data_IF_166644559282
#
_entry.id   IF_166644559282
#
_cell.length_a   1.000
_cell.length_b   1.000
_cell.length_c   1.000
_cell.angle_alpha   90.00
_cell.angle_beta   90.00
_cell.angle_gamma   90.00
#
_symmetry.space_group_name_H-M   'P 1'
#
loop_
_entity.id
_entity.type
_entity.pdbx_description
1 polymer ?
#
# COMPACT_ATOMS: atom_id res chain seq x y z
N UNK A 1 -26.58 4.84 -2.73
CA UNK A 1 -25.67 5.48 -2.06
C UNK A 1 -25.36 6.79 -2.41
N UNK A 2 -25.49 7.77 -1.72
CA UNK A 2 -24.47 9.10 -2.20
C UNK A 2 -23.58 9.51 -1.43
N UNK A 3 -22.64 10.07 -2.03
CA UNK A 3 -21.51 11.33 -1.38
C UNK A 3 -21.46 12.19 -1.47
N UNK A 4 -21.67 13.51 -0.71
CA UNK A 4 -21.09 14.83 -0.69
C UNK A 4 -19.97 14.91 -0.71
N UNK A 5 -19.53 15.47 -1.07
CA UNK A 5 -17.99 15.63 -1.12
C UNK A 5 -18.16 17.90 -1.33
N UNK A 6 -18.01 18.34 -0.46
CA UNK A 6 -18.39 19.90 -0.66
C UNK A 6 -20.20 20.03 -0.78
N UNK A 7 -19.94 20.71 -1.57
CA UNK A 7 -21.19 21.28 -2.83
C UNK A 7 -21.99 20.33 -3.90
N UNK A 8 -20.68 19.12 -4.39
CA UNK A 8 -20.78 18.33 -5.59
C UNK A 8 -21.46 17.18 -4.90
N UNK A 9 -22.42 16.60 -5.29
CA UNK A 9 -23.32 15.64 -4.89
C UNK A 9 -22.98 14.39 -6.49
N UNK A 10 -22.26 12.55 -5.44
CA UNK A 10 -22.02 11.98 -6.51
C UNK A 10 -23.08 10.48 -6.17
N UNK A 11 -24.00 10.10 -6.77
CA UNK A 11 -24.68 8.98 -6.84
C UNK A 11 -23.66 7.76 -7.50
N UNK A 12 -23.76 6.48 -5.96
CA UNK A 12 -23.04 5.47 -6.61
C UNK A 12 -24.37 4.47 -7.37
N UNK A 13 -23.50 3.72 -7.86
CA UNK A 13 -24.42 2.45 -9.04
C UNK A 13 -24.09 1.23 -8.46
N UNK A 14 -25.34 0.37 -8.06
CA UNK A 14 -24.92 -1.30 -7.62
C UNK A 14 -24.33 -2.00 -8.94
N UNK A 15 -23.81 -2.54 -8.55
CA UNK A 15 -23.18 -3.86 -9.21
C UNK A 15 -22.61 -5.53 -8.83
N UNK A 16 -22.45 -6.38 -9.48
CA UNK A 16 -22.14 -7.43 -8.93
C UNK A 16 -20.52 -7.84 -9.45
N UNK A 17 -19.72 -8.34 -8.83
CA UNK A 17 -18.54 -8.49 -9.09
C UNK A 17 -18.05 -10.07 -8.38
N UNK A 18 -17.78 -10.83 -9.80
CA UNK A 18 -17.43 -12.63 -9.83
C UNK A 18 -16.39 -13.11 -8.86
N UNK A 19 -16.03 -13.13 -8.13
CA UNK A 19 -14.99 -13.30 -7.38
C UNK A 19 -13.76 -14.90 -8.05
N UNK A 20 -12.72 -14.31 -8.43
CA UNK A 20 -11.43 -15.01 -8.42
C UNK A 20 -10.97 -16.28 -7.58
N UNK A 21 -11.10 -17.15 -8.27
CA UNK A 21 -10.60 -18.30 -7.76
C UNK A 21 -9.33 -18.65 -7.17
N UNK A 22 -8.60 -18.87 -6.35
CA UNK A 22 -9.77 -19.44 -5.47
C UNK A 22 -10.41 -18.45 -4.12
N UNK A 23 -11.26 -18.46 -3.49
CA UNK A 23 -11.78 -17.36 -2.36
C UNK A 23 -12.69 -18.40 -1.52
N UNK A 24 -12.76 -18.16 -0.35
CA UNK A 24 -13.40 -18.51 0.91
C UNK A 24 -14.82 -18.46 0.78
N UNK A 25 -15.22 -18.01 0.20
CA UNK A 25 -16.27 -17.20 -0.03
C UNK A 25 -17.28 -17.96 -1.41
N UNK A 26 -18.83 -18.45 -0.95
CA UNK A 26 -19.34 -18.70 -2.26
C UNK A 26 -20.13 -18.13 -3.26
N UNK A 27 -20.33 -16.62 -2.82
CA UNK A 27 -21.40 -15.69 -3.36
C UNK A 27 -20.55 -14.78 -4.54
N UNK A 28 -20.59 -13.84 -4.93
CA UNK A 28 -20.02 -12.35 -5.73
C UNK A 28 -20.47 -11.60 -4.61
N UNK A 29 -19.75 -10.73 -5.01
CA UNK A 29 -19.51 -9.26 -4.35
C UNK A 29 -20.68 -8.35 -4.66
N UNK A 30 -21.38 -8.25 -4.08
CA UNK A 30 -22.39 -7.24 -4.06
C UNK A 30 -21.85 -5.30 -3.89
N UNK A 31 -21.36 -4.45 -4.92
CA UNK A 31 -21.05 -3.41 -4.40
C UNK A 31 -21.78 -2.09 -4.66
N UNK A 32 -21.47 -1.15 -4.30
CA UNK A 32 -22.01 0.39 -5.03
C UNK A 32 -20.75 1.25 -5.30
N UNK A 33 -20.61 1.29 -6.36
CA UNK A 33 -19.09 2.07 -7.07
C UNK A 33 -19.71 3.60 -7.79
N UNK A 34 -18.68 4.26 -8.32
CA UNK A 34 -18.61 5.46 -9.03
C UNK A 34 -17.08 5.69 -10.00
N UNK A 35 -17.21 5.92 -11.18
CA UNK A 35 -16.23 6.62 -11.77
C UNK A 35 -16.05 8.13 -11.97
N UNK A 36 -17.47 8.97 -11.20
CA UNK A 36 -17.14 10.23 -11.50
C UNK A 36 -16.56 10.94 -10.16
N UNK A 37 -16.05 10.46 -9.27
CA UNK A 37 -15.64 11.00 -8.14
C UNK A 37 -14.20 11.43 -8.63
N UNK A 38 -14.90 12.63 -7.71
CA UNK A 38 -13.47 13.66 -8.09
C UNK A 38 -13.57 14.45 -6.41
N UNK A 39 -12.19 14.58 -6.08
CA UNK A 39 -12.37 14.82 -4.61
C UNK A 39 -11.80 16.33 -4.30
N UNK A 40 -12.67 17.19 -3.85
CA UNK A 40 -12.06 18.40 -3.41
C UNK A 40 -11.57 18.45 -1.94
N UNK A 41 -9.55 18.82 -2.69
CA UNK A 41 -8.73 18.92 -1.46
C UNK A 41 -9.34 19.66 -0.39
N UNK A 42 -8.91 19.42 0.95
CA UNK A 42 -9.61 19.98 2.06
C UNK A 42 -10.87 19.97 2.52
N UNK A 43 -12.05 19.26 1.43
CA UNK A 43 -13.62 19.57 2.10
C UNK A 43 -13.81 17.91 2.41
N UNK A 44 -14.44 18.11 3.65
CA UNK A 44 -15.30 16.98 4.11
C UNK A 44 -15.81 16.45 3.11
N UNK A 45 -15.83 14.44 3.43
CA UNK A 45 -16.82 13.66 2.78
C UNK A 45 -18.07 13.24 3.55
N UNK A 46 -19.26 13.51 3.17
CA UNK A 46 -20.49 12.84 3.92
C UNK A 46 -20.94 11.90 2.90
N UNK A 47 -21.26 10.31 3.48
CA UNK A 47 -21.52 9.47 2.86
C UNK A 47 -23.45 9.30 3.52
N UNK A 48 -24.28 9.13 2.98
CA UNK A 48 -25.75 8.48 3.05
C UNK A 48 -26.16 7.29 2.84
N UNK A 49 -26.47 6.58 3.06
CA UNK A 49 -27.28 5.78 2.29
C UNK A 49 -29.12 5.35 3.24
N UNK A 50 -29.91 5.33 2.10
CA UNK A 50 -31.39 4.86 2.63
C UNK A 50 -31.28 3.37 2.42
N UNK A 51 -31.93 3.16 3.47
CA UNK A 51 -32.59 1.64 3.25
C UNK A 51 -33.84 1.35 3.22
N UNK A 52 -34.39 0.28 2.66
CA UNK A 52 -35.94 -0.29 2.49
C UNK A 52 -36.92 0.26 3.63
N UNK A 53 -36.44 -0.05 4.45
CA UNK A 53 -37.06 0.51 5.78
C UNK A 53 -37.32 2.08 6.23
N UNK A 54 -36.63 3.13 5.06
CA UNK A 54 -36.89 4.66 5.04
C UNK A 54 -35.73 4.78 6.59
N UNK A 55 -34.97 3.90 7.20
CA UNK A 55 -34.12 4.58 7.78
C UNK A 55 -32.68 5.19 7.37
N UNK A 56 -31.93 5.93 7.62
CA UNK A 56 -30.84 6.90 7.05
C UNK A 56 -29.37 6.38 7.48
N UNK A 57 -28.61 5.69 7.10
CA UNK A 57 -27.52 5.78 7.52
C UNK A 57 -26.59 6.78 6.88
N UNK A 58 -25.86 7.60 8.02
CA UNK A 58 -24.96 8.48 7.66
C UNK A 58 -23.32 8.25 8.43
N UNK A 59 -22.93 8.74 7.81
CA UNK A 59 -21.01 9.33 7.87
C UNK A 59 -20.10 10.45 7.03
N UNK A 60 -19.33 10.74 7.97
CA UNK A 60 -18.04 11.94 7.84
C UNK A 60 -17.09 11.69 7.77
N UNK A 61 -15.79 12.31 6.90
CA UNK A 61 -14.60 12.30 7.37
C UNK A 61 -13.90 13.70 6.37
N UNK A 62 -12.74 13.44 6.46
CA UNK A 62 -12.02 14.71 6.23
C UNK A 62 -10.72 14.19 5.59
N UNK A 63 -10.46 14.12 4.20
CA UNK A 63 -9.47 13.24 3.38
C UNK A 63 -7.93 14.08 4.43
N UNK A 64 -7.18 13.08 4.84
CA UNK A 64 -5.75 13.43 5.36
C UNK A 64 -4.79 14.37 4.44
N UNK A 65 -3.70 15.03 4.44
CA UNK A 65 -2.39 15.95 4.11
C UNK A 65 -1.95 14.94 3.34
N UNK A 66 -1.55 15.27 2.15
CA UNK A 66 -0.50 14.83 1.27
C UNK A 66 0.98 14.74 2.62
N UNK A 67 1.42 13.38 2.38
CA UNK A 67 2.83 12.75 3.25
C UNK A 67 3.97 13.58 2.93
N UNK A 68 4.65 14.50 2.98
CA UNK A 68 5.97 15.23 2.66
C UNK A 68 6.99 14.35 2.89
N UNK A 69 7.82 13.52 2.15
CA UNK A 69 9.33 13.23 2.27
C UNK A 69 10.39 14.32 2.68
N UNK A 70 10.65 13.63 4.00
CA UNK A 70 11.99 14.67 4.55
C UNK A 70 13.13 14.22 4.40
N UNK A 71 13.58 12.56 4.91
CA UNK A 71 14.44 11.99 5.37
C UNK A 71 14.53 10.65 4.20
N UNK A 72 15.25 10.79 3.08
CA UNK A 72 14.94 9.66 2.27
C UNK A 72 16.35 9.20 1.44
N UNK A 73 16.37 7.64 1.76
CA UNK A 73 17.89 7.58 0.59
C UNK A 73 17.30 7.61 -0.82
N UNK A 74 18.09 8.21 -1.55
CA UNK A 74 18.57 8.70 -3.11
C UNK A 74 18.04 7.93 -3.99
N UNK A 75 18.93 6.23 -3.56
CA UNK A 75 19.48 5.45 -4.57
C UNK A 75 19.38 4.09 -3.58
N UNK A 76 19.22 2.63 -4.69
CA UNK A 76 19.41 1.36 -3.54
C UNK A 76 20.65 0.87 -3.82
N UNK A 77 21.81 0.18 -3.44
CA UNK A 77 22.24 0.85 -2.11
C UNK A 77 22.19 2.18 -2.00
N UNK A 78 22.20 2.62 -0.69
CA UNK A 78 22.41 4.40 -0.71
C UNK A 78 24.21 4.38 -0.01
N UNK A 79 25.01 5.24 -0.49
CA UNK A 79 26.70 4.70 0.41
C UNK A 79 26.77 3.29 1.49
N UNK A 80 27.11 2.10 0.90
CA UNK A 80 26.78 1.07 1.63
C UNK A 80 26.20 0.82 3.04
N UNK A 81 24.81 1.75 2.95
CA UNK A 81 24.23 1.58 4.21
C UNK A 81 23.55 -0.06 3.79
N UNK A 82 23.09 -0.47 5.41
CA UNK A 82 22.84 -1.76 5.72
C UNK A 82 21.42 -1.64 5.17
N UNK A 83 20.71 -0.85 5.67
CA UNK A 83 19.19 -0.72 4.60
C UNK A 83 18.99 0.66 4.33
N UNK A 84 17.53 0.29 3.62
CA UNK A 84 17.24 1.49 3.02
C UNK A 84 16.18 2.30 4.00
N UNK A 85 16.19 3.71 3.99
CA UNK A 85 15.47 4.46 5.10
C UNK A 85 14.82 5.46 4.14
N UNK A 86 13.64 5.54 5.21
CA UNK A 86 12.59 6.84 4.58
C UNK A 86 11.69 7.44 5.58
N UNK A 87 11.82 8.54 5.73
CA UNK A 87 10.87 9.66 6.80
C UNK A 87 9.98 10.24 6.23
N UNK A 88 8.66 10.27 6.44
CA UNK A 88 7.61 11.18 6.30
C UNK A 88 6.87 12.02 7.04
N UNK A 89 6.35 13.69 6.84
CA UNK A 89 5.38 13.89 7.72
C UNK A 89 3.88 14.14 6.88
N UNK A 90 3.53 14.22 7.81
CA UNK A 90 1.24 14.27 6.75
C UNK A 90 1.01 15.75 7.90
N UNK A 91 1.52 15.76 9.02
CA UNK A 91 1.44 17.55 10.02
C UNK A 91 0.34 16.66 10.79
N UNK A 92 -0.17 15.66 10.96
CA UNK A 92 -1.25 15.07 11.75
C UNK A 92 -0.67 14.06 13.15
N UNK A 93 -0.69 14.34 14.23
CA UNK A 93 -0.41 13.67 15.24
C UNK A 93 -0.96 12.00 15.39
N UNK A 94 -0.95 10.70 15.54
CA UNK A 94 -1.75 9.70 15.70
C UNK A 94 -2.48 9.22 14.27
N UNK A 95 -1.74 9.95 13.36
CA UNK A 95 -2.04 9.22 11.97
C UNK A 95 -1.41 7.73 11.82
N UNK A 96 -2.72 7.25 10.66
CA UNK A 96 -1.93 5.54 10.66
C UNK A 96 -1.73 5.36 9.79
N UNK A 97 -0.96 4.72 8.91
CA UNK A 97 -0.13 4.63 7.80
C UNK A 97 0.55 3.30 7.27
N UNK A 98 -0.05 2.67 5.93
CA UNK A 98 0.28 1.33 5.67
C UNK A 98 1.26 2.21 4.61
N UNK A 99 2.41 1.21 4.63
CA UNK A 99 3.58 1.42 3.75
C UNK A 99 3.79 0.03 3.14
N UNK A 100 4.41 0.52 1.67
CA UNK A 100 4.53 -0.85 0.81
C UNK A 100 5.86 -0.28 -0.06
N UNK A 101 7.20 -1.03 -0.28
CA UNK A 101 8.07 -0.65 -1.09
C UNK A 101 8.24 -2.06 -2.21
N UNK A 102 8.04 -1.73 -3.34
CA UNK A 102 7.96 -2.27 -4.52
C UNK A 102 8.85 -2.37 -5.79
N UNK A 103 9.64 -3.17 -5.95
CA UNK A 103 10.37 -3.15 -7.45
C UNK A 103 9.59 -3.36 -8.58
N UNK A 104 10.03 -2.55 -9.37
CA UNK A 104 9.30 -2.46 -11.10
C UNK A 104 10.32 -2.94 -11.67
N UNK A 105 9.46 -3.82 -12.51
CA UNK A 105 10.40 -4.24 -13.70
C UNK A 105 9.68 -4.63 -15.15
N UNK A 106 10.42 -4.91 -16.19
CA UNK A 106 9.86 -5.68 -16.94
C UNK A 106 10.77 -7.15 -17.50
N UNK A 107 10.08 -7.97 -17.86
CA UNK A 107 10.02 -9.47 -18.47
C UNK A 107 10.33 -9.19 -19.89
N UNK A 108 11.04 -9.97 -20.75
CA UNK A 108 10.83 -10.31 -22.47
C UNK A 108 10.19 -11.85 -22.01
N UNK A 109 9.39 -11.92 -22.20
CA UNK A 109 8.25 -13.09 -22.85
C UNK A 109 7.79 -12.87 -24.37
N UNK A 110 8.79 -13.86 -25.16
CA UNK A 110 8.09 -14.30 -26.59
C UNK A 110 8.42 -12.60 -27.47
N UNK A 111 9.44 -12.23 -27.02
CA UNK A 111 9.76 -10.70 -27.32
C UNK A 111 9.50 -9.15 -27.00
N UNK A 112 8.19 -9.64 -26.81
CA UNK A 112 7.53 -8.63 -25.68
C UNK A 112 7.82 -8.43 -24.36
N UNK A 113 7.73 -6.67 -23.70
CA UNK A 113 8.00 -6.86 -22.72
C UNK A 113 6.46 -6.64 -21.71
N UNK A 114 7.15 -7.58 -20.35
CA UNK A 114 5.86 -7.70 -19.92
C UNK A 114 6.25 -6.98 -18.31
N UNK A 115 5.47 -5.50 -17.71
CA UNK A 115 5.69 -5.13 -17.06
C UNK A 115 5.42 -5.95 -15.50
N UNK A 116 6.10 -5.93 -14.09
CA UNK A 116 5.54 -6.84 -13.56
C UNK A 116 6.09 -5.81 -12.21
N UNK A 117 5.57 -6.26 -10.97
CA UNK A 117 6.42 -5.66 -9.57
C UNK A 117 6.35 -6.81 -8.89
N UNK A 118 7.28 -6.93 -7.96
CA UNK A 118 7.67 -7.53 -6.39
C UNK A 118 7.71 -6.67 -5.25
N UNK A 119 6.97 -7.06 -4.43
CA UNK A 119 7.03 -6.49 -2.91
C UNK A 119 8.02 -6.83 -2.63
N UNK A 120 9.09 -5.56 -1.64
CA UNK A 120 9.82 -6.13 -0.33
C UNK A 120 9.71 -6.32 0.87
N UNK A 121 9.74 -6.79 1.71
CA UNK A 121 9.61 -7.49 3.36
C UNK A 121 10.20 -6.35 3.82
N UNK A 122 9.74 -6.04 4.62
CA UNK A 122 10.80 -5.64 5.56
C UNK A 122 11.84 -6.54 6.02
N UNK A 123 11.55 -7.97 6.48
CA UNK A 123 12.59 -9.02 6.72
C UNK A 123 11.90 -10.37 6.48
N UNK A 124 12.81 -11.30 5.90
CA UNK A 124 12.71 -12.33 6.04
C UNK A 124 12.87 -13.74 7.17
N UNK A 125 12.03 -14.35 7.72
CA UNK A 125 12.65 -15.07 8.54
C UNK A 125 12.58 -16.46 8.48
N UNK A 126 13.16 -16.66 8.94
CA UNK A 126 13.44 -18.50 8.60
C UNK A 126 12.50 -19.32 9.59
N UNK A 127 11.48 -19.86 9.03
CA UNK A 127 10.51 -21.01 9.42
C UNK A 127 10.35 -22.43 8.72
N UNK A 128 11.16 -23.28 9.72
CA UNK A 128 11.29 -24.34 9.05
C UNK A 128 12.59 -24.32 8.78
N UNK A 129 12.17 -24.60 7.17
CA UNK A 129 13.30 -25.15 5.79
C UNK A 129 12.70 -24.03 4.90
N UNK A 130 11.29 -23.51 5.41
CA UNK A 130 11.50 -22.03 4.20
C UNK A 130 11.88 -20.61 4.97
N UNK A 131 12.33 -19.67 3.57
CA UNK A 131 12.22 -17.87 4.24
C UNK A 131 10.68 -17.44 3.82
N UNK A 132 9.87 -17.27 5.44
CA UNK A 132 8.89 -16.55 5.36
C UNK A 132 9.08 -15.18 5.00
N UNK A 133 8.60 -13.83 4.35
CA UNK A 133 8.08 -12.63 3.95
C UNK A 133 7.73 -12.26 5.44
N UNK A 134 8.16 -10.98 6.16
CA UNK A 134 7.61 -9.96 6.80
C UNK A 134 6.91 -8.82 6.25
N UNK A 135 5.91 -8.47 5.83
CA UNK A 135 5.44 -7.11 5.47
C UNK A 135 4.89 -6.25 6.65
N UNK A 136 5.32 -4.86 5.95
CA UNK A 136 5.04 -3.66 6.79
C UNK A 136 3.15 -4.05 7.49
N UNK A 137 3.02 -3.86 8.81
CA UNK A 137 1.54 -3.80 9.26
C UNK A 137 1.41 -2.18 8.91
N UNK A 138 -0.09 -1.79 9.43
CA UNK A 138 -0.94 -0.52 9.71
C UNK A 138 -0.12 0.28 10.95
N UNK A 139 0.75 1.41 10.73
CA UNK A 139 1.87 1.19 12.01
C UNK A 139 1.27 3.02 11.94
N UNK A 140 2.04 3.77 13.27
CA UNK A 140 1.55 5.23 13.43
C UNK A 140 2.83 5.87 13.74
N UNK A 141 4.27 5.11 13.24
CA UNK A 141 5.31 5.25 12.44
C UNK A 141 5.44 5.94 10.92
N UNK A 142 6.05 7.04 11.27
CA UNK A 142 6.33 8.25 9.81
C UNK A 142 7.61 7.86 9.33
N UNK A 143 8.06 6.62 9.42
CA UNK A 143 9.20 5.83 8.94
C UNK A 143 9.51 4.78 8.21
N UNK A 144 10.27 4.27 7.23
CA UNK A 144 9.95 2.77 6.93
C UNK A 144 11.94 2.68 7.33
N UNK A 145 12.46 1.61 7.80
CA UNK A 145 13.53 0.82 7.49
C UNK A 145 13.36 -0.18 6.89
N UNK A 146 13.99 -0.53 5.91
CA UNK A 146 13.74 -1.82 5.32
C UNK A 146 15.60 -2.68 4.96
N UNK A 147 15.97 -3.46 5.66
CA UNK A 147 17.32 -4.09 5.46
C UNK A 147 17.90 -4.51 4.54
N UNK A 148 19.05 -3.99 4.05
CA UNK A 148 19.60 -4.25 2.37
C UNK A 148 19.67 -6.07 1.95
N UNK A 149 19.91 -7.03 3.57
CA UNK A 149 19.58 -8.42 3.04
C UNK A 149 18.22 -8.98 2.61
N UNK A 150 17.10 -8.33 2.94
CA UNK A 150 15.54 -8.43 2.51
C UNK A 150 15.57 -7.58 0.71
N UNK A 151 16.07 -6.29 0.40
CA UNK A 151 15.93 -5.92 -0.60
C UNK A 151 16.55 -6.63 -1.57
N UNK A 152 18.16 -7.37 -0.88
CA UNK A 152 18.94 -8.66 -1.97
C UNK A 152 18.20 -9.79 -2.14
N UNK A 153 17.90 -10.12 -1.03
CA UNK A 153 16.63 -11.24 -1.57
C UNK A 153 15.52 -11.38 -2.54
N UNK A 154 15.03 -10.23 -2.21
CA UNK A 154 14.14 -10.08 -3.16
C UNK A 154 14.04 -10.02 -4.61
N UNK A 155 15.41 -9.52 -4.95
CA UNK A 155 16.37 -9.19 -6.05
C UNK A 155 16.35 -10.76 -6.77
N UNK A 156 16.96 -11.34 -6.16
CA UNK A 156 17.28 -12.82 -6.23
C UNK A 156 15.92 -13.59 -6.86
N UNK A 157 14.76 -13.56 -5.98
CA UNK A 157 13.42 -13.81 -6.14
C UNK A 157 12.72 -13.35 -7.56
N UNK A 158 13.07 -12.26 -8.10
CA UNK A 158 12.77 -11.76 -9.37
C UNK A 158 12.78 -12.69 -10.55
N UNK A 159 13.97 -13.54 -10.49
CA UNK A 159 14.08 -14.42 -11.43
C UNK A 159 14.06 -16.00 -10.84
N UNK A 160 13.60 -16.31 -10.10
CA UNK A 160 14.06 -17.59 -8.96
C UNK A 160 13.63 -18.63 -10.40
N UNK A 161 14.31 -19.55 -10.30
CA UNK A 161 14.01 -20.76 -11.70
C UNK A 161 13.91 -20.49 -13.08
N UNK A 162 14.87 -19.31 -13.24
CA UNK A 162 15.09 -18.30 -14.55
C UNK A 162 16.50 -18.74 -14.86
N UNK A 163 17.38 -19.57 -16.00
CA UNK A 163 18.43 -19.31 -16.22
C UNK A 163 18.68 -18.04 -16.75
N UNK A 164 18.00 -17.18 -18.23
CA UNK A 164 18.48 -15.98 -18.69
C UNK A 164 18.27 -15.04 -17.87
N UNK A 165 18.38 -14.26 -16.77
CA UNK A 165 18.38 -13.32 -16.52
C UNK A 165 18.19 -11.83 -17.11
N UNK A 166 19.15 -11.68 -18.46
CA UNK A 166 19.26 -10.86 -19.16
C UNK A 166 18.06 -10.62 -19.69
N UNK A 167 16.89 -11.36 -19.44
CA UNK A 167 15.77 -10.89 -20.02
C UNK A 167 14.49 -9.73 -19.29
N UNK A 168 15.50 -9.16 -17.46
CA UNK A 168 14.89 -8.54 -16.60
C UNK A 168 15.59 -7.65 -16.65
N UNK A 169 14.50 -6.18 -16.95
CA UNK A 169 15.08 -4.98 -16.64
C UNK A 169 14.35 -4.72 -15.17
N UNK A 170 15.35 -3.95 -14.27
CA UNK A 170 14.68 -3.65 -13.07
C UNK A 170 14.67 -1.95 -13.61
N UNK A 171 13.37 -1.56 -13.16
CA UNK A 171 13.38 0.01 -13.31
C UNK A 171 13.64 1.12 -12.28
N UNK A 172 13.11 0.17 -11.53
CA UNK A 172 13.02 1.55 -9.80
C UNK A 172 12.42 0.97 -8.59
N UNK A 173 12.47 1.06 -7.33
CA UNK A 173 11.46 0.92 -6.18
C UNK A 173 10.91 1.87 -6.38
N UNK A 174 9.70 1.97 -6.05
CA UNK A 174 8.62 2.50 -5.65
C UNK A 174 8.37 2.95 -3.86
N UNK A 175 8.39 3.71 -3.11
CA UNK A 175 7.85 3.13 -1.94
C UNK A 175 6.53 4.09 -1.84
N UNK A 176 5.26 3.24 -1.60
CA UNK A 176 3.64 3.83 -1.66
C UNK A 176 3.47 4.27 0.29
N UNK A 177 3.62 5.06 0.30
CA UNK A 177 3.19 5.50 1.45
C UNK A 177 1.09 5.80 1.52
N UNK A 178 0.34 5.01 2.00
CA UNK A 178 -1.20 5.13 2.47
C UNK A 178 -1.53 5.57 3.70
N UNK A 179 -1.80 6.85 3.41
CA UNK A 179 -1.91 8.19 4.79
C UNK A 179 -3.49 7.69 4.78
N UNK A 180 -4.21 7.08 6.19
CA UNK A 180 -5.33 6.71 6.58
C UNK A 180 -5.95 8.07 7.26
N UNK A 181 -7.44 8.56 6.64
CA UNK A 181 -7.66 9.47 7.79
C UNK A 181 -7.96 9.16 9.36
N UNK A 182 -8.78 10.34 9.40
CA UNK A 182 -9.04 9.62 11.18
C UNK A 182 -9.90 8.41 11.43
N UNK A 183 -10.98 7.67 11.16
CA UNK A 183 -11.78 7.19 10.80
C UNK A 183 -10.96 5.54 10.66
N UNK A 184 -10.68 5.36 9.67
CA UNK A 184 -9.79 4.31 9.39
C UNK A 184 -8.56 3.87 10.24
N UNK A 185 -8.10 5.61 10.62
CA UNK A 185 -6.81 5.12 11.83
C UNK A 185 -7.72 4.12 13.01
N UNK A 186 -8.52 4.89 13.50
CA UNK A 186 -8.83 4.82 14.85
C UNK A 186 -10.07 3.24 14.46
N UNK A 187 -10.84 2.87 13.38
CA UNK A 187 -10.65 1.32 13.30
C UNK A 187 -9.97 0.39 12.98
N UNK A 188 -8.18 0.70 12.63
CA UNK A 188 -7.19 -0.20 12.55
C UNK A 188 -6.68 -0.19 13.53
N UNK A 189 -6.41 1.48 14.86
CA UNK A 189 -6.15 0.84 16.01
C UNK A 189 -6.74 0.05 17.07
N UNK A 190 -8.20 0.33 16.91
CA UNK A 190 -8.87 -0.59 17.84
C UNK A 190 -8.72 -1.86 17.30
N UNK A 191 -8.59 -2.42 16.48
CA UNK A 191 -8.70 -3.86 15.95
C UNK A 191 -7.13 -4.62 15.35
N UNK A 192 -6.35 -3.84 14.66
CA UNK A 192 -5.21 -4.07 14.43
C UNK A 192 -3.85 -4.35 15.68
N UNK A 193 -3.96 -3.30 16.73
CA UNK A 193 -3.09 -3.07 17.43
C UNK A 193 -3.20 -4.82 18.63
N UNK A 194 -4.11 -5.32 19.04
CA UNK A 194 -4.80 -6.77 19.30
C UNK A 194 -4.48 -7.69 18.74
N UNK A 195 -3.79 -7.65 17.50
CA UNK A 195 -3.40 -8.59 17.45
C UNK A 195 -2.27 -9.46 17.06
N UNK A 196 -1.76 -10.25 18.46
CA UNK A 196 -0.95 -11.43 18.64
C UNK A 196 -1.80 -12.60 18.67
N UNK A 197 -1.04 -13.07 17.95
CA UNK A 197 -1.02 -14.41 17.03
C UNK A 197 -0.81 -15.45 18.09
N UNK A 198 -1.18 -15.29 19.27
CA UNK A 198 -0.97 -16.55 20.44
C UNK A 198 -2.14 -15.83 21.28
N UNK A 199 -2.96 -15.39 20.98
CA UNK A 199 -4.26 -14.61 21.94
C UNK A 199 -5.65 -14.50 21.12
N UNK A 200 -6.44 -15.74 21.79
CA UNK A 200 -7.28 -15.73 21.62
C UNK A 200 -8.31 -14.66 22.20
N UNK A 201 -8.72 -13.86 21.40
CA UNK A 201 -9.87 -12.82 21.68
C UNK A 201 -11.73 -13.23 21.83
N UNK A 202 -11.86 -12.79 23.06
CA UNK A 202 -13.68 -13.28 23.09
C UNK A 202 -14.44 -12.36 22.60
N UNK A 203 -14.00 -10.86 23.09
CA UNK A 203 -14.35 -9.27 21.90
C UNK A 203 -13.93 -9.03 21.34
N UNK A 204 -14.47 -8.67 20.16
CA UNK A 204 -13.77 -7.75 19.03
C UNK A 204 -14.51 -6.54 19.29
N UNK A 205 -13.49 -5.60 19.34
CA UNK A 205 -13.87 -4.08 19.79
C UNK A 205 -14.81 -3.48 18.25
N UNK A 206 -16.06 -3.18 18.53
CA UNK A 206 -16.75 -3.04 17.10
C UNK A 206 -16.90 -1.70 17.20
N UNK A 207 -15.58 -1.49 16.05
CA UNK A 207 -15.99 0.18 16.08
C UNK A 207 -16.48 0.55 14.49
N UNK A 208 -17.64 1.68 14.51
CA UNK A 208 -18.70 1.78 13.91
C UNK A 208 -18.27 3.55 14.28
N UNK A 209 -18.26 4.36 12.59
CA UNK A 209 -18.55 5.97 12.73
C UNK A 209 -20.11 5.67 11.46
N UNK A 210 -21.19 4.95 11.39
CA UNK A 210 -21.56 5.14 10.59
C UNK A 210 -22.89 5.20 11.63
N UNK A 211 -23.66 6.55 11.49
CA UNK A 211 -24.87 6.52 12.51
C UNK A 211 -25.94 6.37 11.93
N UNK A 212 -26.64 5.12 12.89
CA UNK A 212 -27.78 4.71 12.56
C UNK A 212 -27.69 3.29 12.43
N UNK A 213 -26.25 2.60 12.11
CA UNK A 213 -25.74 1.14 11.71
C UNK A 213 -24.50 0.82 11.96
N UNK A 214 -23.46 0.43 11.52
CA UNK A 214 -22.49 -0.52 11.85
C UNK A 214 -21.84 -0.45 10.50
N UNK A 215 -20.27 -0.28 10.77
CA UNK A 215 -19.67 0.10 9.40
C UNK A 215 -18.25 0.70 9.48
N UNK A 216 -17.71 1.17 8.76
CA UNK A 216 -17.00 2.13 8.86
C UNK A 216 -17.06 2.56 7.60
N UNK A 217 -16.54 4.00 7.57
CA UNK A 217 -16.66 4.93 6.20
C UNK A 217 -15.17 5.92 6.42
N UNK A 218 -14.24 5.59 5.99
CA UNK A 218 -13.20 6.73 5.70
C UNK A 218 -12.37 7.03 3.90
N UNK A 219 -11.57 7.45 4.12
CA UNK A 219 -10.86 7.92 3.08
C UNK A 219 -9.45 7.73 3.57
N UNK A 220 -8.63 7.30 2.29
CA UNK A 220 -7.17 7.18 2.85
C UNK A 220 -6.25 8.14 1.23
N UNK A 221 -5.17 8.31 1.44
CA UNK A 221 -4.31 9.05 0.68
C UNK A 221 -3.12 8.30 0.04
N UNK A 222 -3.50 8.21 -1.09
CA UNK A 222 -1.79 7.22 -1.69
C UNK A 222 -0.55 8.31 -2.31
N UNK A 223 0.13 7.99 -1.21
CA UNK A 223 1.44 8.82 -1.81
C UNK A 223 2.83 8.04 -2.07
N UNK A 224 3.36 8.25 -3.58
CA UNK A 224 4.15 7.40 -3.81
C UNK A 224 6.03 8.23 -4.02
N UNK A 225 6.67 7.36 -3.57
CA UNK A 225 7.99 8.62 -4.06
C UNK A 225 9.00 6.96 -4.77
N UNK A 226 9.72 7.40 -5.90
CA UNK A 226 10.56 6.69 -6.34
C UNK A 226 11.92 6.47 -5.56
N UNK A 227 12.56 5.64 -5.84
CA UNK A 227 13.88 5.17 -5.38
C UNK A 227 14.63 4.50 -6.27
N UNK A 228 15.58 4.92 -7.40
CA UNK A 228 15.88 4.13 -8.41
C UNK A 228 17.17 3.25 -7.29
N UNK A 229 17.60 2.18 -8.37
CA UNK A 229 18.97 1.60 -7.97
C UNK A 229 20.08 1.64 -8.45
N UNK A 230 20.81 1.20 -8.02
CA UNK A 230 22.39 1.67 -8.50
C UNK A 230 22.88 0.44 -9.90
N UNK A 231 23.40 1.67 -11.09
CA UNK A 231 23.46 0.76 -12.18
C UNK A 231 24.28 -0.66 -11.64
N UNK A 232 25.07 -0.61 -10.46
CA UNK A 232 26.35 -1.97 -10.07
C UNK A 232 25.87 -2.61 -9.45
N UNK A 233 24.33 -2.06 -8.73
CA UNK A 233 23.66 -3.38 -7.65
C UNK A 233 22.86 -4.29 -8.66
N UNK A 234 22.11 -3.73 -9.55
CA UNK A 234 21.18 -4.44 -10.80
C UNK A 234 22.35 -5.26 -11.63
N UNK A 235 23.17 -4.98 -11.75
CA UNK A 235 24.09 -5.58 -12.69
C UNK A 235 24.76 -6.95 -11.85
N UNK A 236 24.55 -6.65 -10.53
CA UNK A 236 25.55 -8.05 -9.95
C UNK A 236 24.69 -9.23 -10.22
N UNK A 237 23.28 -8.83 -9.92
CA UNK A 237 22.08 -9.71 -9.93
C UNK A 237 22.18 -10.25 -11.74
N UNK A 238 23.00 -9.67 -12.45
CA UNK A 238 22.71 -10.34 -13.95
C UNK A 238 21.42 -9.23 -14.45
N UNK A 239 20.90 -8.85 -14.05
CA UNK A 239 19.46 -7.67 -14.71
C UNK A 239 20.06 -6.73 -15.62
N UNK A 240 19.34 -6.18 -16.37
CA UNK A 240 19.73 -4.77 -16.95
C UNK A 240 19.07 -3.93 -16.13
N UNK A 241 20.04 -2.96 -16.06
CA UNK A 241 19.70 -1.93 -15.52
C UNK A 241 18.24 -1.08 -16.92
N UNK A 242 16.92 -0.76 -16.13
CA UNK A 242 16.12 0.19 -17.06
C UNK A 242 16.18 1.45 -16.23
N UNK A 243 15.64 2.43 -17.73
CA UNK A 243 15.13 4.33 -17.67
C UNK A 243 15.26 4.86 -16.39
N UNK A 244 15.14 4.26 -14.96
CA UNK A 244 15.44 5.35 -13.98
C UNK A 244 16.56 5.75 -13.59
N UNK A 245 18.00 5.64 -14.40
CA UNK A 245 19.17 6.41 -14.95
C UNK A 245 19.13 7.58 -14.87
N UNK A 246 19.19 8.62 -13.94
CA UNK A 246 20.26 9.21 -13.93
C UNK A 246 21.33 8.45 -13.05
N UNK A 247 22.33 8.78 -13.75
CA UNK A 247 23.40 8.31 -12.87
C UNK A 247 23.78 10.05 -12.36
N UNK A 248 22.73 10.13 -10.90
CA UNK A 248 22.69 11.24 -10.38
C UNK A 248 24.05 11.19 -9.26
N UNK A 249 24.98 12.31 -9.80
CA UNK A 249 26.37 12.35 -8.75
C UNK A 249 25.90 13.28 -7.88
N UNK A 250 25.87 12.22 -6.97
CA UNK A 250 25.41 13.62 -5.26
C UNK A 250 26.68 12.82 -4.45
N UNK A 251 27.58 13.80 -5.22
CA UNK A 251 28.73 14.07 -4.15
C UNK A 251 27.93 14.22 -2.22
#
# INVERSE_FOLDING_TARGET
IRIWNGDSLVIMKDTVVDRQSPSKYKYPYRLYYTNKFVLNKGKSLTIEARLENGQKLKSYTTPPPPVQFSQVDKNIPYKNNESVYFAWNAGIINQTYVTRLSIYYSKKVNGADKFMNKEIPLRYEKYENNLVPIYPTATNNNSLSVGMDAVTETMKLISEGDTDKSNYEIMAAFLEVIALDKNLSAYFNSTARSLDNFSVKLDETDFTNIENGFGVFGIYLRNTYLVPFTPAYIRSFGYKPGLGFADYPFD
#
